data_IF_932706660767
#
_entry.id   IF_932706660767
#
_cell.length_a   1.000
_cell.length_b   1.000
_cell.length_c   1.000
_cell.angle_alpha   90.00
_cell.angle_beta   90.00
_cell.angle_gamma   90.00
#
_symmetry.space_group_name_H-M   'P 1'
#
loop_
_entity.id
_entity.type
_entity.pdbx_description
1 polymer ?
#
# COMPACT_ATOMS: atom_id res chain seq x y z
N UNK A 1 15.65 -26.09 -12.61
CA UNK A 1 15.66 -24.47 -12.31
C UNK A 1 14.48 -24.55 -11.48
N UNK A 2 14.87 -23.81 -10.36
CA UNK A 2 13.52 -23.72 -9.13
C UNK A 2 13.32 -21.99 -9.83
N UNK A 3 12.29 -21.48 -10.29
CA UNK A 3 11.48 -20.49 -10.38
C UNK A 3 11.53 -19.04 -9.51
N UNK A 4 12.06 -18.27 -9.58
CA UNK A 4 12.16 -16.91 -8.67
C UNK A 4 10.80 -16.53 -8.54
N UNK A 5 10.40 -16.81 -7.41
CA UNK A 5 8.68 -16.43 -7.09
C UNK A 5 8.39 -14.73 -7.61
N UNK A 6 9.58 -13.89 -7.10
CA UNK A 6 9.69 -12.37 -7.14
C UNK A 6 9.58 -11.60 -8.39
N UNK A 7 9.99 -12.86 -10.05
CA UNK A 7 10.48 -12.32 -11.44
C UNK A 7 8.57 -12.84 -11.38
N UNK A 8 7.98 -13.53 -11.06
CA UNK A 8 6.86 -14.09 -11.53
C UNK A 8 5.22 -13.64 -10.87
N UNK A 9 5.63 -12.26 -10.18
CA UNK A 9 4.18 -12.01 -9.33
C UNK A 9 3.35 -11.37 -10.36
N UNK A 10 2.34 -11.30 -9.89
CA UNK A 10 1.22 -10.74 -10.59
C UNK A 10 0.83 -9.29 -10.46
N UNK A 11 1.19 -8.56 -11.27
CA UNK A 11 1.60 -6.90 -10.56
C UNK A 11 -0.36 -6.70 -11.05
N UNK A 12 0.04 -5.76 -10.63
CA UNK A 12 -0.79 -4.22 -10.96
C UNK A 12 -0.81 -3.69 -12.30
N UNK A 13 -1.71 -3.64 -13.44
CA UNK A 13 -1.94 -2.72 -14.32
C UNK A 13 -1.43 -1.12 -14.15
N UNK A 14 -1.12 -0.52 -14.99
CA UNK A 14 -0.91 1.48 -14.68
C UNK A 14 -2.44 1.67 -14.73
N UNK A 15 -3.44 1.19 -15.09
CA UNK A 15 -5.00 1.91 -15.54
C UNK A 15 -5.25 1.68 -13.51
N UNK A 16 -4.92 0.13 -12.95
CA UNK A 16 -5.31 -0.44 -12.06
C UNK A 16 -5.12 0.73 -10.96
N UNK A 17 -3.56 1.02 -11.05
CA UNK A 17 -2.58 1.61 -10.07
C UNK A 17 -3.05 3.38 -9.62
N UNK A 18 -3.64 3.64 -11.61
CA UNK A 18 -3.57 4.98 -10.98
C UNK A 18 -5.28 5.19 -10.47
N UNK A 19 -5.80 3.85 -10.20
CA UNK A 19 -7.00 4.02 -9.79
C UNK A 19 -7.24 3.90 -8.23
N UNK A 20 -6.07 3.48 -7.77
CA UNK A 20 -6.04 3.40 -6.09
C UNK A 20 -4.82 4.65 -5.91
N UNK A 21 -3.66 5.26 -6.70
CA UNK A 21 -3.22 6.04 -6.26
C UNK A 21 -2.71 7.51 -7.27
N UNK A 22 -3.22 7.57 -8.07
CA UNK A 22 -3.49 8.48 -8.87
C UNK A 22 -3.56 9.61 -8.60
N UNK A 23 -3.83 10.32 -7.41
CA UNK A 23 -3.60 11.52 -6.94
C UNK A 23 -2.63 11.74 -5.74
N UNK A 24 -2.30 12.76 -5.40
CA UNK A 24 -1.41 12.87 -3.93
C UNK A 24 -2.58 12.59 -2.60
N UNK A 25 -3.91 12.93 -2.61
CA UNK A 25 -4.81 12.38 -1.42
C UNK A 25 -4.89 11.25 -1.77
N UNK A 26 -5.41 10.51 -2.98
CA UNK A 26 -5.48 8.77 -2.48
C UNK A 26 -4.31 8.20 -2.25
N UNK A 27 -2.72 8.85 -2.47
CA UNK A 27 -1.47 7.80 -2.39
C UNK A 27 -2.05 7.86 -0.85
N UNK A 28 -1.79 9.26 -0.36
CA UNK A 28 -1.49 9.45 0.75
C UNK A 28 -2.56 8.83 2.05
N UNK A 29 -3.80 8.56 1.54
CA UNK A 29 -4.79 7.68 1.83
C UNK A 29 -4.35 6.14 2.19
N UNK A 30 -4.12 5.79 0.86
CA UNK A 30 -3.55 4.45 1.10
C UNK A 30 -2.52 3.92 1.67
N UNK A 31 -1.46 4.64 2.00
CA UNK A 31 -0.33 4.73 3.01
C UNK A 31 -0.49 4.94 4.25
N UNK A 32 -1.48 6.08 4.56
CA UNK A 32 -1.88 6.02 6.09
C UNK A 32 -2.75 4.91 6.57
N UNK A 33 -3.58 4.21 5.26
CA UNK A 33 -4.67 2.99 5.79
C UNK A 33 -3.26 1.44 6.24
N UNK A 34 -2.41 1.64 5.51
CA UNK A 34 -1.39 0.67 5.49
C UNK A 34 -0.64 0.69 6.28
N UNK A 35 0.32 1.95 7.10
CA UNK A 35 0.71 2.13 7.98
C UNK A 35 0.06 1.96 9.34
N UNK A 36 -1.20 2.12 9.50
CA UNK A 36 -1.87 1.89 10.84
C UNK A 36 -3.41 1.42 10.30
N UNK A 37 -3.93 0.01 9.47
CA UNK A 37 -4.35 -0.83 9.53
C UNK A 37 -5.65 -0.44 10.78
N UNK A 38 -5.54 -0.46 12.09
CA UNK A 38 -6.32 -0.57 13.34
C UNK A 38 -7.16 1.39 14.17
N UNK A 39 -6.20 2.31 12.85
CA UNK A 39 -6.09 3.64 13.64
C UNK A 39 -4.44 4.10 13.92
N UNK A 40 -4.51 5.14 13.63
CA UNK A 40 -3.00 5.84 14.26
C UNK A 40 -3.15 5.33 16.07
N UNK A 41 -2.19 4.85 16.59
CA UNK A 41 -1.88 4.98 17.90
C UNK A 41 -0.06 5.40 18.36
N UNK A 42 -0.63 6.87 18.92
CA UNK A 42 0.69 7.15 19.67
C UNK A 42 1.11 6.44 20.28
N UNK A 43 2.84 6.30 20.04
CA UNK A 43 3.85 4.74 20.72
C UNK A 43 4.18 5.38 21.79
N UNK A 44 3.73 6.76 21.94
CA UNK A 44 4.68 7.19 23.55
C UNK A 44 3.23 7.24 24.59
N UNK A 45 1.68 7.15 24.26
CA UNK A 45 0.95 7.67 25.05
C UNK A 45 -0.39 6.28 25.04
N UNK A 46 -0.24 5.60 23.50
CA UNK A 46 -1.18 4.67 23.26
C UNK A 46 -2.52 5.33 23.14
N UNK A 47 -2.75 6.63 23.04
CA UNK A 47 -4.30 7.26 23.14
C UNK A 47 -4.12 7.90 21.39
#
# INVERSE_FOLDING_TARGET
MARNKVQFQKGMSLTEFLQHYGTEDQCFDALYKWRWPNGFQCPSCGH
#
